data_IF_945242136083
#
_entry.id   IF_945242136083
#
_cell.length_a   1.000
_cell.length_b   1.000
_cell.length_c   1.000
_cell.angle_alpha   90.00
_cell.angle_beta   90.00
_cell.angle_gamma   90.00
#
_symmetry.space_group_name_H-M   'P 1'
#
loop_
_entity.id
_entity.type
_entity.pdbx_description
1 polymer ?
#
# COMPACT_ATOMS: atom_id res chain seq x y z
N UNK A 1 9.22 13.34 4.57
CA UNK A 1 9.99 12.75 3.75
C UNK A 1 10.11 11.14 4.21
N UNK A 2 9.92 10.29 3.09
CA UNK A 2 9.67 9.05 3.95
C UNK A 2 10.45 8.05 2.78
N UNK A 3 10.38 6.57 3.22
CA UNK A 3 10.93 5.92 2.20
C UNK A 3 9.92 4.60 1.99
N UNK A 4 10.09 4.03 0.77
CA UNK A 4 9.45 2.58 0.39
C UNK A 4 10.20 1.82 1.05
N UNK A 5 9.63 0.89 2.25
CA UNK A 5 10.33 0.10 2.86
C UNK A 5 9.86 -1.21 2.19
N UNK A 6 9.07 -2.01 1.89
CA UNK A 6 8.58 -3.07 0.95
C UNK A 6 7.68 -2.75 -0.43
N UNK A 7 7.78 -3.67 -1.31
CA UNK A 7 6.63 -3.59 -2.58
C UNK A 7 6.16 -4.72 -2.95
N UNK A 8 4.82 -4.85 -2.21
CA UNK A 8 4.26 -6.29 -2.57
C UNK A 8 3.30 -6.44 -3.68
N UNK A 9 2.32 -7.86 -4.39
CA UNK A 9 2.25 -8.01 -4.82
C UNK A 9 1.01 -9.19 -4.79
N UNK A 10 0.03 -9.42 -5.41
CA UNK A 10 -0.46 -10.69 -5.27
C UNK A 10 -1.32 -10.92 -6.78
N UNK A 11 -1.50 -12.18 -7.20
CA UNK A 11 -2.24 -12.40 -8.28
C UNK A 11 -3.87 -12.62 -8.40
N UNK A 12 -4.17 -12.93 -7.08
CA UNK A 12 -5.70 -12.92 -6.14
C UNK A 12 -6.00 -11.72 -5.43
N UNK A 13 -7.24 -11.34 -5.23
CA UNK A 13 -7.73 -10.16 -4.17
C UNK A 13 -7.95 -11.05 -3.14
N UNK A 14 -7.70 -10.37 -2.02
CA UNK A 14 -7.88 -10.99 -0.45
C UNK A 14 -6.86 -12.17 -0.26
N UNK A 15 -5.64 -12.15 -0.71
CA UNK A 15 -4.61 -12.97 -0.28
C UNK A 15 -3.82 -12.27 0.30
N UNK A 16 -2.80 -13.00 0.70
CA UNK A 16 -1.72 -11.86 0.99
C UNK A 16 -0.42 -11.72 -0.12
N UNK A 17 -0.09 -11.15 -0.15
CA UNK A 17 0.90 -10.65 -0.61
C UNK A 17 2.25 -11.05 -0.62
N UNK A 18 3.29 -11.07 -2.07
CA UNK A 18 4.31 -11.19 -1.45
C UNK A 18 5.51 -10.12 -1.95
N UNK A 19 6.60 -9.76 -1.47
CA UNK A 19 7.58 -8.52 -1.35
C UNK A 19 8.59 -8.91 -2.81
N UNK A 20 8.42 -8.20 -3.37
CA UNK A 20 9.26 -8.18 -4.67
C UNK A 20 10.21 -6.78 -4.57
N UNK A 21 11.37 -6.80 -5.47
CA UNK A 21 12.14 -5.65 -4.92
C UNK A 21 12.21 -4.63 -6.55
N UNK A 22 11.01 -4.63 -7.37
CA UNK A 22 10.51 -3.58 -7.91
C UNK A 22 9.71 -3.84 -8.58
N UNK A 23 9.12 -2.97 -8.80
CA UNK A 23 7.63 -3.31 -9.52
C UNK A 23 7.48 -1.81 -10.38
N UNK A 24 6.81 -2.35 -11.66
CA UNK A 24 6.42 -0.94 -12.98
C UNK A 24 4.61 -0.38 -12.52
N UNK A 25 4.72 0.90 -11.98
CA UNK A 25 3.29 1.29 -11.56
C UNK A 25 2.69 2.20 -12.74
N UNK A 26 1.83 1.70 -13.81
CA UNK A 26 1.33 2.00 -14.85
C UNK A 26 0.16 3.26 -14.65
N UNK A 27 -0.17 3.83 -15.29
CA UNK A 27 -0.82 5.53 -15.00
C UNK A 27 -2.45 5.13 -15.12
N UNK A 28 -2.91 5.49 -14.25
CA UNK A 28 -4.65 4.98 -14.14
C UNK A 28 -5.01 3.19 -13.89
N UNK A 29 -3.73 2.65 -13.43
CA UNK A 29 -4.37 1.28 -13.46
C UNK A 29 -3.89 0.41 -12.18
N UNK A 30 -2.05 0.88 -11.91
CA UNK A 30 -1.64 0.40 -10.52
C UNK A 30 -0.43 -0.17 -11.28
N UNK A 31 -0.18 -1.35 -10.27
CA UNK A 31 1.04 -2.24 -10.37
C UNK A 31 0.74 -3.08 -11.02
N UNK A 32 1.87 -3.31 -12.17
CA UNK A 32 1.66 -4.33 -13.52
C UNK A 32 1.68 -5.47 -12.46
N UNK A 33 1.03 -6.60 -12.54
CA UNK A 33 0.95 -7.72 -12.39
C UNK A 33 0.53 -8.31 -10.75
N UNK A 34 -0.60 -6.94 -9.94
CA UNK A 34 -0.93 -7.32 -9.33
C UNK A 34 -2.28 -6.98 -9.38
N UNK A 35 -3.28 -7.96 -8.82
CA UNK A 35 -4.41 -7.91 -8.58
C UNK A 35 -5.78 -6.86 -8.23
N UNK A 36 -4.74 -5.83 -7.13
CA UNK A 36 -5.58 -4.47 -7.81
C UNK A 36 -5.91 -3.59 -8.45
N UNK A 37 -4.64 -4.09 -9.62
CA UNK A 37 -4.97 -3.11 -10.85
C UNK A 37 -6.32 -3.13 -11.55
N UNK A 38 -6.57 -2.18 -11.79
CA UNK A 38 -7.74 -1.45 -12.59
C UNK A 38 -7.98 -0.04 -12.69
N UNK A 39 -8.94 -0.06 -13.48
CA UNK A 39 -9.65 1.01 -13.79
C UNK A 39 -10.79 1.52 -12.35
N UNK A 40 -10.34 1.33 -11.56
CA UNK A 40 -10.91 1.77 -10.21
C UNK A 40 -10.25 2.87 -9.48
N UNK A 41 -10.44 3.24 -8.00
CA UNK A 41 -9.98 3.75 -7.06
C UNK A 41 -8.95 3.56 -6.27
N UNK A 42 -8.77 2.18 -5.82
CA UNK A 42 -7.84 1.54 -5.30
C UNK A 42 -7.12 0.73 -6.07
N UNK A 43 -6.34 1.03 -6.57
CA UNK A 43 -5.24 1.24 -7.76
C UNK A 43 -4.06 0.42 -6.94
N UNK A 44 -3.76 1.49 -5.96
CA UNK A 44 -2.40 0.73 -5.06
C UNK A 44 -2.49 1.12 -3.66
N UNK A 45 -2.56 0.35 -3.03
CA UNK A 45 -2.61 0.72 -1.44
C UNK A 45 -1.41 0.34 -0.71
N UNK A 46 -1.58 1.66 -0.01
CA UNK A 46 -0.41 1.75 1.50
C UNK A 46 -0.68 1.38 2.64
N UNK A 47 0.34 1.45 3.17
CA UNK A 47 0.40 0.62 4.70
C UNK A 47 2.05 1.51 5.60
N UNK A 48 1.65 2.02 6.52
CA UNK A 48 2.68 2.46 7.19
C UNK A 48 3.44 1.09 8.06
N UNK A 49 4.81 1.60 7.68
CA UNK A 49 5.87 0.31 8.53
C UNK A 49 5.23 0.40 9.94
N UNK A 50 5.52 1.92 10.27
CA UNK A 50 4.98 2.03 11.98
C UNK A 50 4.33 1.26 12.46
N UNK A 51 2.53 1.12 11.64
CA UNK A 51 1.50 0.40 12.35
C UNK A 51 1.56 -1.29 11.89
N UNK A 52 2.11 -1.63 11.02
CA UNK A 52 2.83 -2.80 10.88
C UNK A 52 4.02 -3.43 12.19
N UNK A 53 4.31 -2.58 12.69
CA UNK A 53 5.59 -2.61 13.52
C UNK A 53 5.05 -2.86 15.16
N UNK A 54 3.47 -2.08 15.51
CA UNK A 54 2.97 -1.97 16.22
C UNK A 54 2.10 -3.21 16.52
N UNK A 55 2.05 -3.75 15.33
CA UNK A 55 0.90 -5.33 15.40
C UNK A 55 2.02 -6.20 15.55
N UNK A 56 2.99 -6.14 14.89
CA UNK A 56 4.24 -7.57 15.54
C UNK A 56 4.78 -7.50 16.85
N UNK A 57 4.82 -6.03 17.56
CA UNK A 57 5.03 -6.17 18.95
C UNK A 57 3.71 -6.78 19.88
N UNK A 58 2.97 -6.82 19.57
CA UNK A 58 1.73 -7.32 20.26
C UNK A 58 1.80 -9.19 20.27
N UNK A 59 2.50 -9.75 19.18
CA UNK A 59 3.06 -10.79 19.13
C UNK A 59 2.70 -11.32 17.98
N UNK A 60 2.52 -10.71 17.05
CA UNK A 60 1.90 -11.21 15.83
C UNK A 60 2.97 -11.44 15.06
N UNK A 61 3.63 -12.66 14.32
CA UNK A 61 4.55 -12.83 13.24
C UNK A 61 3.86 -13.07 11.96
N UNK A 62 4.08 -11.61 10.92
CA UNK A 62 3.81 -10.95 10.26
C UNK A 62 4.56 -10.25 9.41
N UNK A 63 4.85 -10.81 8.48
CA UNK A 63 5.63 -10.54 6.91
C UNK A 63 5.10 -9.42 5.97
N UNK A 64 6.05 -8.70 5.62
CA UNK A 64 5.44 -7.11 4.47
C UNK A 64 4.54 -8.23 3.65
N UNK A 65 3.16 -7.46 3.19
CA UNK A 65 2.34 -7.93 2.56
C UNK A 65 1.38 -9.29 2.80
N UNK A 66 1.45 -9.32 4.43
CA UNK A 66 0.54 -9.87 4.89
C UNK A 66 -0.73 -9.18 5.06
N UNK A 67 -0.79 -7.84 5.28
CA UNK A 67 -2.19 -7.36 4.78
C UNK A 67 -2.89 -7.34 3.78
N UNK A 68 -1.98 -8.13 2.80
CA UNK A 68 -2.80 -7.47 1.23
C UNK A 68 -2.22 -6.24 0.43
N UNK A 69 -1.12 -5.54 1.55
CA UNK A 69 -0.50 -4.27 1.24
C UNK A 69 0.36 -4.27 -0.03
N UNK A 70 0.26 -2.85 -0.87
CA UNK A 70 1.32 -2.90 -2.00
C UNK A 70 2.70 -2.48 -1.71
N UNK A 71 2.14 -0.82 -1.01
CA UNK A 71 3.60 -0.32 -0.73
C UNK A 71 3.56 -0.10 0.72
N UNK A 72 4.55 -0.20 1.51
CA UNK A 72 4.75 -0.41 3.05
C UNK A 72 6.25 0.68 3.04
N UNK A 73 5.33 1.58 3.90
CA UNK A 73 6.17 3.21 3.60
C UNK A 73 6.40 4.11 5.14
N UNK A 74 7.22 4.11 5.63
CA UNK A 74 7.91 4.60 6.51
C UNK A 74 7.82 6.47 6.24
N UNK A 75 7.64 6.95 7.62
CA UNK A 75 7.80 8.67 7.89
C UNK A 75 6.03 8.95 7.73
N UNK A 76 5.38 8.34 7.60
CA UNK A 76 3.85 8.68 7.39
C UNK A 76 2.79 8.13 8.25
N UNK A 77 2.11 9.31 8.99
CA UNK A 77 0.54 8.36 9.65
C UNK A 77 -0.41 8.70 8.67
N UNK A 78 -0.27 7.64 7.82
CA UNK A 78 -1.23 8.13 6.09
C UNK A 78 -2.60 8.30 6.62
N UNK A 79 -3.19 7.42 7.96
CA UNK A 79 -4.80 7.58 7.73
C UNK A 79 -5.09 9.21 8.35
N UNK A 80 -4.35 9.80 8.77
CA UNK A 80 -4.07 11.33 9.08
C UNK A 80 -4.36 12.00 7.45
N UNK A 81 -3.76 11.93 6.82
CA UNK A 81 -3.54 12.61 5.56
C UNK A 81 -5.03 12.71 4.87
N UNK A 82 -5.48 13.85 4.50
CA UNK A 82 -6.48 13.92 3.66
C UNK A 82 -7.05 13.41 2.16
N UNK A 83 -8.13 12.43 1.97
CA UNK A 83 -7.98 11.99 0.83
C UNK A 83 -7.78 13.75 -0.86
N UNK A 84 -7.06 12.67 -1.58
CA UNK A 84 -6.25 13.89 -2.58
C UNK A 84 -5.24 14.38 -2.38
N UNK A 85 -4.16 14.02 -1.07
CA UNK A 85 -3.01 14.16 -0.96
C UNK A 85 -2.10 13.27 -1.99
N UNK A 86 -1.73 13.89 -2.59
CA UNK A 86 -0.37 13.36 -3.53
C UNK A 86 0.79 12.85 -2.92
N UNK A 87 1.36 12.01 -3.43
CA UNK A 87 3.00 11.18 -3.20
C UNK A 87 3.71 11.53 -4.50
N UNK A 88 4.70 11.92 -4.52
CA UNK A 88 6.09 11.38 -5.24
C UNK A 88 6.77 10.24 -4.58
N UNK A 89 7.22 9.49 -5.63
CA UNK A 89 7.23 8.36 -5.32
C UNK A 89 8.65 8.07 -6.29
N UNK A 90 9.90 7.52 -5.85
CA UNK A 90 11.09 8.05 -6.55
C UNK A 90 11.65 8.99 -7.88
N UNK A 91 11.49 8.87 -8.32
CA UNK A 91 11.90 10.25 -9.68
C UNK A 91 10.44 10.64 -10.26
N UNK A 92 9.87 9.26 -10.70
CA UNK A 92 9.05 9.81 -11.71
C UNK A 92 7.44 9.60 -11.04
N UNK A 93 7.32 8.66 -10.34
CA UNK A 93 5.67 8.63 -10.03
C UNK A 93 5.07 9.58 -9.48
N UNK A 94 3.87 9.52 -9.93
CA UNK A 94 3.04 10.45 -8.53
C UNK A 94 1.52 9.34 -8.03
N UNK A 95 1.63 9.53 -6.89
CA UNK A 95 0.20 8.74 -6.31
C UNK A 95 -1.07 9.46 -6.25
N UNK A 96 -2.20 9.32 -5.77
CA UNK A 96 -3.08 10.14 -5.51
C UNK A 96 -4.44 9.60 -4.31
N UNK A 97 -4.16 9.94 -3.09
CA UNK A 97 -4.89 9.16 -2.47
C UNK A 97 -6.64 9.55 -2.40
N UNK A 98 -6.73 7.88 -2.90
CA UNK A 98 -8.20 7.82 -3.27
C UNK A 98 -9.13 7.45 -1.91
N UNK A 99 -8.82 6.74 -0.21
CA UNK A 99 -9.87 6.16 -0.10
C UNK A 99 -8.79 6.09 1.21
N UNK A 100 -9.59 6.77 2.76
CA UNK A 100 -8.47 5.88 3.76
C UNK A 100 -9.31 4.76 4.21
N UNK A 101 -8.88 3.64 5.14
CA UNK A 101 -9.35 2.45 4.96
C UNK A 101 -10.49 1.76 4.27
N UNK A 102 -10.97 0.64 4.39
CA UNK A 102 -12.04 -0.01 3.85
C UNK A 102 -12.83 -1.04 4.97
N UNK A 103 -14.00 -1.16 4.49
CA UNK A 103 -15.14 -1.59 5.08
C UNK A 103 -14.82 -3.01 4.63
N UNK A 104 -15.10 -4.06 5.16
CA UNK A 104 -14.33 -5.37 5.20
C UNK A 104 -15.49 -6.46 5.88
N UNK A 105 -17.33 -6.86 5.07
CA UNK A 105 -18.09 -7.13 5.25
C UNK A 105 -18.30 -8.81 5.65
N UNK A 106 -16.98 -9.46 5.43
CA UNK A 106 -16.52 -10.67 5.69
C UNK A 106 -15.12 -10.84 6.20
N UNK A 107 -14.54 -12.05 6.89
CA UNK A 107 -13.31 -12.37 6.69
C UNK A 107 -12.64 -12.60 6.03
N UNK A 108 -11.95 -12.05 4.98
CA UNK A 108 -11.13 -12.24 4.17
C UNK A 108 -10.12 -13.58 4.08
N UNK A 109 -9.02 -14.30 3.27
CA UNK A 109 -8.12 -15.08 3.56
C UNK A 109 -6.83 -14.79 4.78
N UNK A 110 -6.88 -13.66 4.68
CA UNK A 110 -5.96 -12.37 5.36
C UNK A 110 -6.73 -12.79 6.71
N UNK A 111 -7.31 -12.46 7.05
CA UNK A 111 -8.21 -12.44 8.51
C UNK A 111 -7.81 -13.79 8.93
N UNK A 112 -8.39 -14.89 8.25
CA UNK A 112 -8.04 -16.43 8.79
C UNK A 112 -6.54 -16.74 9.25
N UNK A 113 -5.96 -16.19 8.35
CA UNK A 113 -4.69 -16.65 8.66
C UNK A 113 -3.85 -16.08 9.46
N UNK A 114 -4.00 -14.18 9.90
CA UNK A 114 -3.38 -13.47 10.68
C UNK A 114 -4.12 -13.32 11.86
N UNK A 115 -5.84 -14.14 12.14
CA UNK A 115 -6.45 -12.97 12.83
C UNK A 115 -6.70 -11.91 13.61
N UNK A 116 -6.18 -11.09 12.16
CA UNK A 116 -6.37 -9.55 12.34
C UNK A 116 -6.78 -9.30 11.32
N UNK A 117 -6.47 -7.89 10.79
CA UNK A 117 -6.16 -7.08 9.52
C UNK A 117 -6.41 -5.88 10.01
N UNK A 118 -4.89 -5.09 10.01
CA UNK A 118 -5.47 -3.74 10.21
C UNK A 118 -5.64 -2.60 8.70
N UNK A 119 -5.18 -3.14 7.25
CA UNK A 119 -6.11 -2.65 6.43
C UNK A 119 -7.09 -1.75 6.29
N UNK A 120 -7.98 -2.26 7.00
CA UNK A 120 -9.30 -1.59 7.28
C UNK A 120 -9.03 -0.06 8.25
N UNK A 121 -8.39 -0.39 9.02
CA UNK A 121 -8.24 0.69 9.53
C UNK A 121 -6.89 1.29 9.60
N UNK A 122 -6.00 1.40 8.83
CA UNK A 122 -4.79 2.18 9.07
C UNK A 122 -4.54 2.25 7.00
N UNK A 123 -4.78 1.35 6.54
CA UNK A 123 -4.74 1.61 5.44
C UNK A 123 -5.17 2.41 4.66
N UNK A 124 -4.32 2.76 3.29
CA UNK A 124 -4.71 4.13 2.51
C UNK A 124 -4.80 3.56 1.06
N UNK A 125 -5.72 4.13 -0.05
CA UNK A 125 -5.81 3.45 -1.81
C UNK A 125 -5.41 4.54 -2.10
N UNK A 126 -4.64 4.43 -3.02
CA UNK A 126 -4.08 5.70 -4.21
C UNK A 126 -4.77 5.02 -5.55
N UNK A 127 -4.26 6.01 -6.52
CA UNK A 127 -4.22 6.11 -7.86
C UNK A 127 -3.32 6.25 -8.30
N UNK A 128 -2.64 6.13 -9.55
CA UNK A 128 -1.75 6.45 -10.45
C UNK A 128 -2.01 7.71 -11.19
N UNK A 129 -1.58 8.99 -10.93
CA UNK A 129 -1.67 9.74 -11.91
C UNK A 129 -0.04 10.11 -12.93
N UNK A 130 0.75 9.32 -12.51
CA UNK A 130 1.80 9.48 -13.74
C UNK A 130 2.92 8.24 -13.04
N UNK A 131 2.68 7.05 -14.14
CA UNK A 131 3.34 5.95 -13.68
C UNK A 131 5.25 5.93 -13.96
N UNK A 132 5.62 5.00 -13.72
CA UNK A 132 7.33 4.69 -13.72
C UNK A 132 8.06 3.11 -12.66
N UNK A 133 8.98 3.44 -12.82
CA UNK A 133 9.32 1.95 -12.09
C UNK A 133 9.20 2.31 -10.45
N UNK A 134 9.38 1.93 -9.69
CA UNK A 134 9.50 2.09 -8.36
C UNK A 134 10.38 0.49 -7.60
N UNK A 135 11.22 1.11 -6.65
CA UNK A 135 12.03 -0.33 -6.04
C UNK A 135 12.25 0.36 -4.33
N UNK A 136 12.12 -0.85 -4.01
CA UNK A 136 12.34 -0.82 -2.70
C UNK A 136 13.96 0.13 -2.28
N UNK A 137 13.18 1.06 -1.56
CA UNK A 137 14.03 2.13 -0.60
C UNK A 137 14.39 3.32 -1.70
N UNK A 138 13.31 3.32 -2.89
CA UNK A 138 12.68 4.48 -3.40
C UNK A 138 12.46 5.24 -2.28
N UNK A 139 12.67 7.04 -2.21
CA UNK A 139 11.62 8.14 -1.37
C UNK A 139 10.40 8.49 -1.74
N UNK A 140 9.78 8.67 -0.63
CA UNK A 140 7.77 8.81 -0.72
C UNK A 140 8.45 10.08 -0.02
N UNK A 141 7.41 11.12 -0.85
CA UNK A 141 7.49 12.54 -0.46
C UNK A 141 5.52 13.13 -0.68
N UNK A 142 5.15 13.76 0.29
CA UNK A 142 3.95 14.96 0.08
C UNK A 142 4.42 15.56 -1.33
N UNK A 143 3.84 15.90 -2.16
CA UNK A 143 3.79 17.23 -2.71
C UNK A 143 2.71 17.90 -2.48
N UNK A 144 3.47 19.06 -2.05
CA UNK A 144 2.86 20.54 -1.77
C UNK A 144 2.62 21.67 -2.83
N UNK A 145 1.58 22.29 -2.84
CA UNK A 145 1.47 22.90 -4.24
C UNK A 145 2.05 24.58 -3.77
#
# INVERSE_FOLDING_TARGET
>A
MGKIIAICISEVRGTQKHEVESAYLKEEWGIEGDAHAGKWHRQVSLLSVEKVDDFRAKGADVINGAFGENLVVEGFDLKTLPVGTRFKVGSDVLLEMTQIGKQCHSHCEIYKLVGDCIMPREGVFTRVLHGGEVRKGDSIDIVTE
#
